data_IF_002916194112
#
_entry.id   IF_002916194112
#
_cell.length_a   1.000
_cell.length_b   1.000
_cell.length_c   1.000
_cell.angle_alpha   90.00
_cell.angle_beta   90.00
_cell.angle_gamma   90.00
#
_symmetry.space_group_name_H-M   'P 1'
#
loop_
_entity.id
_entity.type
_entity.pdbx_description
1 polymer ?
#
# COMPACT_ATOMS: atom_id res chain seq x y z
N UNK A 1 12.13 4.78 -5.94
CA UNK A 1 10.85 4.11 -5.86
C UNK A 1 10.03 4.03 -4.58
N UNK A 2 8.58 4.21 -4.72
CA UNK A 2 8.08 3.99 -3.32
C UNK A 2 6.85 3.39 -3.53
N UNK A 3 6.32 3.26 -3.18
CA UNK A 3 4.50 2.49 -2.82
C UNK A 3 4.00 2.49 -1.18
N UNK A 4 3.32 3.02 -1.27
CA UNK A 4 2.83 3.79 0.04
C UNK A 4 1.37 3.00 0.40
N UNK A 5 1.06 2.96 2.10
CA UNK A 5 0.05 3.03 2.48
C UNK A 5 0.27 4.04 3.94
N UNK A 6 -0.72 5.30 3.50
CA UNK A 6 -0.52 6.21 4.68
C UNK A 6 -1.93 6.53 4.97
N UNK A 7 -2.19 6.50 6.69
CA UNK A 7 -3.74 6.89 7.51
C UNK A 7 -3.54 7.63 7.81
N UNK A 8 -4.40 8.52 7.47
CA UNK A 8 -4.43 10.08 7.59
C UNK A 8 -5.54 10.05 8.90
N UNK A 9 -5.17 10.80 9.66
CA UNK A 9 -5.96 10.64 11.25
C UNK A 9 -7.40 11.44 10.56
N UNK A 10 -8.52 11.68 11.78
CA UNK A 10 -9.38 12.98 11.75
C UNK A 10 -9.89 12.90 13.48
N UNK A 11 -11.05 13.70 13.28
CA UNK A 11 -11.59 14.21 14.54
C UNK A 11 -12.40 12.87 14.94
N UNK A 12 -12.25 13.01 16.07
CA UNK A 12 -13.32 11.70 16.69
C UNK A 12 -14.45 11.65 16.60
N UNK A 13 -14.61 10.40 16.29
CA UNK A 13 -15.98 9.90 15.62
C UNK A 13 -16.19 10.18 14.00
N UNK A 14 -15.01 10.90 13.01
CA UNK A 14 -15.09 10.76 11.89
C UNK A 14 -13.98 9.51 11.23
N UNK A 15 -14.14 9.32 10.23
CA UNK A 15 -13.63 8.09 9.38
C UNK A 15 -12.55 8.78 9.49
N UNK A 16 -11.27 7.62 9.63
CA UNK A 16 -9.86 7.33 8.55
C UNK A 16 -10.00 7.25 7.36
N UNK A 17 -8.91 8.03 6.26
CA UNK A 17 -8.99 7.82 5.31
C UNK A 17 -7.32 7.24 5.11
N UNK A 18 -7.81 5.70 4.25
CA UNK A 18 -6.52 5.16 3.88
C UNK A 18 -5.95 5.96 2.47
N UNK A 19 -4.81 6.12 2.24
CA UNK A 19 -4.08 6.80 1.46
C UNK A 19 -3.10 5.86 0.99
N UNK A 20 -3.34 5.74 -0.89
CA UNK A 20 -2.58 4.87 -1.19
C UNK A 20 -1.65 5.81 -2.25
N UNK A 21 0.04 5.28 -2.56
CA UNK A 21 0.74 6.29 -3.53
C UNK A 21 1.82 4.92 -4.41
N UNK A 22 2.00 5.46 -5.62
CA UNK A 22 3.14 4.54 -6.09
C UNK A 22 4.41 5.88 -6.63
N UNK A 23 5.33 5.80 -6.25
CA UNK A 23 6.48 6.50 -7.08
C UNK A 23 7.20 5.98 -7.64
N UNK A 24 7.52 6.26 -9.47
CA UNK A 24 8.37 5.80 -9.81
C UNK A 24 9.72 7.17 -10.06
N UNK A 25 11.08 6.56 -10.30
CA UNK A 25 12.11 7.20 -10.41
C UNK A 25 11.64 8.91 -10.00
N UNK A 26 10.90 9.03 -8.53
CA UNK A 26 10.95 10.09 -7.87
C UNK A 26 9.86 10.55 -8.33
N UNK A 27 8.95 10.53 -9.48
CA UNK A 27 8.03 10.71 -9.55
C UNK A 27 6.15 10.11 -9.26
N UNK A 28 5.77 10.47 -8.27
CA UNK A 28 4.25 10.26 -7.65
C UNK A 28 3.13 10.84 -8.76
N UNK A 29 1.98 11.45 -7.56
CA UNK A 29 0.94 12.02 -8.09
C UNK A 29 0.19 10.57 -8.85
N UNK A 30 -0.17 9.76 -7.54
CA UNK A 30 -0.98 8.79 -8.32
C UNK A 30 -1.42 8.48 -7.18
N UNK A 31 -2.16 9.34 -6.15
CA UNK A 31 -3.10 8.90 -4.52
C UNK A 31 -4.33 8.58 -5.33
N UNK A 32 -4.27 7.92 -4.58
CA UNK A 32 -6.28 7.11 -4.49
C UNK A 32 -6.38 6.54 -3.04
N UNK A 33 -7.42 7.84 -2.52
CA UNK A 33 -8.02 7.47 -1.08
C UNK A 33 -9.25 6.80 -1.16
N UNK A 34 -9.55 5.90 0.10
CA UNK A 34 -10.63 4.91 0.32
C UNK A 34 -10.86 5.44 2.14
N UNK A 35 -12.13 5.45 2.26
CA UNK A 35 -12.43 4.92 3.54
C UNK A 35 -12.57 3.02 3.96
N UNK A 36 -12.31 2.91 5.13
CA UNK A 36 -12.23 1.57 5.23
C UNK A 36 -13.65 0.64 6.03
N UNK A 37 -13.93 -0.29 5.08
CA UNK A 37 -15.61 -0.76 5.50
C UNK A 37 -15.86 -1.39 7.63
N UNK A 38 -14.71 -0.70 8.13
CA UNK A 38 -14.36 -1.16 9.79
C UNK A 38 -13.88 0.06 10.32
N UNK A 39 -13.97 -0.35 11.93
CA UNK A 39 -12.56 1.28 12.16
C UNK A 39 -11.73 0.85 12.66
N UNK A 40 -10.80 1.34 12.05
CA UNK A 40 -9.49 0.95 11.76
C UNK A 40 -8.65 0.95 13.26
N UNK A 41 -9.10 1.62 14.15
CA UNK A 41 -8.73 1.83 15.62
C UNK A 41 -8.67 0.93 16.81
N UNK A 42 -10.17 -0.26 16.45
CA UNK A 42 -10.94 -0.95 17.43
C UNK A 42 -9.58 -1.81 17.10
N UNK A 43 -9.54 -2.46 16.18
CA UNK A 43 -8.51 -4.20 16.26
C UNK A 43 -7.60 -3.79 15.36
N UNK A 44 -7.03 -4.87 15.20
CA UNK A 44 -5.64 -5.32 14.18
C UNK A 44 -6.18 -5.71 13.05
N UNK A 45 -6.28 -5.25 11.97
CA UNK A 45 -6.45 -5.44 10.38
C UNK A 45 -4.91 -5.87 9.68
N UNK A 46 -4.89 -6.58 8.58
CA UNK A 46 -3.71 -7.15 7.87
C UNK A 46 -3.44 -5.93 6.75
N UNK A 47 -2.55 -5.20 6.69
CA UNK A 47 -2.51 -4.40 5.58
C UNK A 47 -0.94 -5.02 4.80
N UNK A 48 -1.28 -5.45 3.39
CA UNK A 48 -0.49 -5.94 2.45
C UNK A 48 0.18 -5.44 1.08
N UNK A 49 1.41 -5.50 0.80
CA UNK A 49 1.52 -5.50 -0.54
C UNK A 49 2.29 -6.44 -0.91
N UNK A 50 1.50 -6.95 -2.55
CA UNK A 50 1.84 -7.93 -3.45
C UNK A 50 2.78 -7.22 -4.61
N UNK A 51 3.74 -7.38 -4.31
CA UNK A 51 4.94 -6.70 -5.61
C UNK A 51 5.43 -7.73 -6.32
N UNK A 52 5.09 -7.93 -7.50
CA UNK A 52 6.29 -8.86 -8.51
C UNK A 52 6.80 -7.64 -9.74
N UNK A 53 7.15 -8.20 -10.91
CA UNK A 53 7.61 -7.99 -12.29
C UNK A 53 6.38 -7.29 -12.87
N UNK A 54 4.93 -8.00 -12.87
CA UNK A 54 3.81 -7.68 -13.54
C UNK A 54 3.10 -6.53 -12.86
N UNK A 55 3.03 -6.45 -11.41
CA UNK A 55 2.18 -5.37 -11.13
C UNK A 55 2.54 -5.47 -9.48
N UNK A 56 1.95 -4.51 -8.87
CA UNK A 56 1.61 -4.03 -7.19
C UNK A 56 0.57 -4.25 -6.63
N UNK A 57 -0.12 -4.91 -5.92
CA UNK A 57 -1.41 -5.13 -5.39
C UNK A 57 -1.07 -4.70 -3.64
N UNK A 58 -2.38 -3.82 -3.41
CA UNK A 58 -2.61 -3.44 -2.23
C UNK A 58 -3.94 -4.21 -1.93
N UNK A 59 -3.76 -4.72 0.01
CA UNK A 59 -4.72 -5.61 0.19
C UNK A 59 -4.57 -5.09 1.61
N UNK A 60 -6.18 -5.09 2.29
CA UNK A 60 -6.90 -4.84 3.27
C UNK A 60 -7.60 -6.56 3.79
N UNK A 61 -6.92 -6.90 4.43
CA UNK A 61 -7.31 -8.32 5.18
C UNK A 61 -7.82 -9.56 4.01
N UNK A 62 -6.67 -9.24 3.04
CA UNK A 62 -6.61 -10.13 2.12
C UNK A 62 -7.43 -9.43 0.64
N UNK A 63 -8.60 -8.45 0.69
CA UNK A 63 -9.31 -7.26 0.06
C UNK A 63 -8.00 -6.69 -1.10
N UNK A 64 -8.24 -6.54 -2.17
CA UNK A 64 -7.45 -5.65 -3.53
C UNK A 64 -8.04 -4.35 -3.08
N UNK A 65 -7.13 -3.49 -3.12
CA UNK A 65 -8.02 -1.89 -2.95
C UNK A 65 -7.85 -1.57 -3.82
N UNK A 66 -6.29 -1.97 -4.78
CA UNK A 66 -5.54 -0.89 -5.64
C UNK A 66 -4.63 -1.85 -6.34
N UNK A 67 -4.50 -2.02 -7.81
CA UNK A 67 -3.94 -2.56 -8.61
C UNK A 67 -2.92 -1.62 -9.54
N UNK A 68 -1.79 -1.61 -9.16
CA UNK A 68 -1.07 -0.77 -10.65
C UNK A 68 -0.31 -1.57 -10.94
N UNK A 69 -0.64 -2.05 -12.08
CA UNK A 69 0.08 -2.74 -13.84
C UNK A 69 1.65 -2.22 -13.86
N UNK A 70 2.36 -3.39 -14.24
CA UNK A 70 3.66 -2.84 -15.19
C UNK A 70 3.02 -2.73 -16.54
N UNK A 71 2.98 -1.37 -16.69
CA UNK A 71 2.63 -1.02 -18.22
C UNK A 71 4.11 0.04 -18.55
N UNK A 72 5.26 -0.23 -18.69
CA UNK A 72 6.32 -0.16 -19.54
C UNK A 72 6.40 -0.02 -21.05
N UNK A 73 5.30 -1.30 -21.38
CA UNK A 73 5.22 -0.77 -22.87
C UNK A 73 4.69 -0.18 -23.44
N UNK A 74 3.57 0.55 -22.70
CA UNK A 74 2.88 1.70 -23.36
C UNK A 74 3.41 3.62 -22.28
N UNK A 75 4.79 2.91 -21.92
CA UNK A 75 5.88 3.86 -21.84
C UNK A 75 5.20 4.47 -19.74
N UNK A 76 4.76 3.84 -19.55
CA UNK A 76 4.32 4.24 -17.84
C UNK A 76 5.90 3.45 -16.87
N UNK A 77 6.57 4.32 -16.14
CA UNK A 77 7.76 3.24 -15.51
C UNK A 77 6.90 3.01 -14.46
N UNK A 78 7.57 1.93 -14.18
CA UNK A 78 7.01 1.14 -13.08
C UNK A 78 8.47 0.33 -11.94
N UNK A 79 8.70 0.15 -10.99
CA UNK A 79 9.30 -0.08 -9.93
C UNK A 79 10.04 -1.68 -9.57
N UNK A 80 10.53 -1.76 -10.69
CA UNK A 80 11.26 -2.93 -10.57
C UNK A 80 12.71 -3.09 -10.98
N UNK A 81 13.60 -2.13 -10.52
CA UNK A 81 14.88 -2.30 -10.71
C UNK A 81 15.77 -1.58 -9.61
N UNK A 82 14.65 -1.02 -8.99
CA UNK A 82 15.52 -0.26 -7.47
C UNK A 82 14.84 -1.46 -6.40
N UNK A 83 16.10 -2.13 -5.65
CA UNK A 83 16.13 -2.59 -4.46
C UNK A 83 14.83 -1.34 -3.23
N UNK A 84 14.26 -2.06 -2.96
CA UNK A 84 13.80 -1.30 -1.52
C UNK A 84 13.94 -1.72 -0.09
N UNK A 85 13.25 -0.89 0.57
CA UNK A 85 13.60 -1.24 2.24
C UNK A 85 12.22 -0.74 2.92
N UNK A 86 11.47 -1.27 3.63
CA UNK A 86 10.53 -1.33 4.67
C UNK A 86 10.36 -0.40 5.41
N UNK A 87 9.84 0.73 4.95
CA UNK A 87 9.28 1.83 6.50
C UNK A 87 8.22 1.92 7.29
N UNK A 88 8.10 2.48 8.27
CA UNK A 88 7.27 2.80 8.84
C UNK A 88 7.31 3.62 10.10
N UNK A 89 6.40 4.89 9.94
CA UNK A 89 6.84 6.09 10.82
C UNK A 89 5.07 6.53 11.49
N UNK A 90 5.23 6.97 12.71
CA UNK A 90 4.10 7.92 12.97
C UNK A 90 4.63 9.59 13.06
N UNK A 91 3.75 10.30 12.07
CA UNK A 91 4.18 11.69 12.02
C UNK A 91 3.08 13.05 12.07
N UNK A 92 3.68 14.18 11.96
CA UNK A 92 2.50 15.11 11.73
C UNK A 92 2.71 15.79 10.29
N UNK A 93 1.80 15.91 10.12
CA UNK A 93 1.38 15.91 8.41
C UNK A 93 0.07 17.16 8.14
N UNK A 94 0.12 17.94 9.03
CA UNK A 94 -1.14 18.60 9.42
C UNK A 94 -1.11 19.58 8.11
N UNK A 95 -0.13 19.86 7.17
CA UNK A 95 -0.45 20.94 5.92
C UNK A 95 -1.47 20.10 4.80
N UNK A 96 -1.44 19.08 5.32
CA UNK A 96 -2.79 18.38 3.59
C UNK A 96 -2.91 17.08 4.04
N UNK A 97 -2.83 16.30 5.99
CA UNK A 97 -3.81 15.28 5.73
C UNK A 97 -4.90 15.17 5.98
N UNK A 98 -5.34 15.84 7.36
CA UNK A 98 -6.89 15.94 7.79
C UNK A 98 -7.61 17.19 6.87
N UNK A 99 -8.77 17.10 6.03
CA UNK A 99 -9.18 17.57 5.64
C UNK A 99 -8.63 18.59 4.42
N UNK A 100 -7.77 17.91 4.02
CA UNK A 100 -6.88 18.75 2.81
C UNK A 100 -5.71 20.09 3.92
N UNK A 101 -5.78 19.35 5.04
CA UNK A 101 -5.06 20.46 5.92
C UNK A 101 -5.52 21.56 6.36
N UNK A 102 -7.05 21.87 6.19
CA UNK A 102 -7.77 22.72 6.90
C UNK A 102 -7.59 22.54 8.60
N UNK A 103 -7.77 20.84 9.12
CA UNK A 103 -7.93 20.60 10.65
C UNK A 103 -6.04 20.28 11.33
N UNK A 104 -5.67 20.91 12.12
CA UNK A 104 -4.33 20.90 12.95
C UNK A 104 -4.49 19.91 13.74
N UNK A 105 -3.65 19.14 14.23
CA UNK A 105 -3.42 18.22 15.41
C UNK A 105 -3.13 18.84 16.47
N UNK A 106 -4.19 18.30 17.54
CA UNK A 106 -3.89 19.36 18.86
C UNK A 106 -3.70 18.08 19.60
N UNK A 107 -2.24 18.70 19.89
CA UNK A 107 -1.51 18.57 20.39
C UNK A 107 -1.56 17.78 22.11
N UNK A 108 -2.29 18.72 22.78
CA UNK A 108 -2.85 18.94 23.88
C UNK A 108 -3.37 16.71 24.39
N UNK A 109 -3.84 16.02 23.08
CA UNK A 109 -4.28 14.78 23.00
C UNK A 109 -2.91 13.66 23.08
N UNK A 110 -1.98 14.08 22.85
CA UNK A 110 -0.63 13.61 22.83
C UNK A 110 -0.79 12.73 24.55
N UNK A 111 0.23 11.55 23.72
CA UNK A 111 0.70 10.89 23.01
C UNK A 111 -0.36 10.08 22.02
N UNK A 112 -0.22 10.54 20.74
CA UNK A 112 -0.81 9.69 19.48
C UNK A 112 -0.01 8.09 19.29
N UNK A 113 -0.74 7.27 19.48
CA UNK A 113 -0.20 6.02 19.03
C UNK A 113 -0.73 5.17 18.31
N UNK A 114 0.07 4.37 17.46
CA UNK A 114 -0.14 3.59 16.34
C UNK A 114 0.50 1.95 16.85
N UNK A 115 0.00 1.15 16.87
CA UNK A 115 0.01 -0.39 17.20
C UNK A 115 0.23 -1.05 15.91
N UNK A 116 1.87 -2.05 15.99
CA UNK A 116 2.08 -2.71 14.96
C UNK A 116 2.05 -4.23 15.42
N UNK A 117 2.25 -5.33 14.74
CA UNK A 117 2.29 -6.44 15.31
C UNK A 117 2.34 -7.85 13.48
N UNK A 118 2.48 -8.95 14.00
CA UNK A 118 2.76 -9.69 12.81
C UNK A 118 3.37 -9.43 11.83
N UNK A 119 4.29 -8.81 12.01
CA UNK A 119 5.32 -8.36 10.74
C UNK A 119 5.71 -9.50 9.55
N UNK A 120 5.74 -9.74 8.58
CA UNK A 120 5.99 -11.03 7.60
C UNK A 120 6.26 -10.72 6.19
N UNK A 121 7.39 -11.11 6.07
CA UNK A 121 8.24 -10.22 4.58
C UNK A 121 8.66 -11.59 4.13
N UNK A 122 8.22 -11.41 2.92
CA UNK A 122 8.77 -13.08 1.71
C UNK A 122 9.05 -12.10 0.87
N UNK A 123 10.51 -12.27 0.53
CA UNK A 123 10.79 -11.16 -0.47
C UNK A 123 12.03 -11.26 -0.95
N UNK A 124 12.60 -11.02 -2.26
CA UNK A 124 14.11 -11.22 -2.92
C UNK A 124 14.91 -9.77 -1.94
N UNK A 125 15.71 -10.50 -1.47
CA UNK A 125 16.82 -9.80 -0.60
C UNK A 125 17.81 -9.51 -1.35
N UNK A 126 18.24 -8.21 -1.12
CA UNK A 126 19.30 -8.03 -2.47
C UNK A 126 19.98 -7.25 -1.20
N UNK A 127 21.72 -8.31 -1.51
CA UNK A 127 23.25 -8.20 -0.32
C UNK A 127 24.19 -8.01 -1.41
N UNK A 128 25.04 -6.86 -0.96
CA UNK A 128 26.89 -7.35 -2.20
C UNK A 128 26.19 -7.04 -3.79
N UNK A 129 25.43 -6.41 -3.82
CA UNK A 129 25.10 -6.56 -5.33
C UNK A 129 24.20 -7.87 -5.91
N UNK A 130 23.87 -8.25 -5.41
CA UNK A 130 23.26 -9.65 -5.94
C UNK A 130 21.71 -10.01 -5.10
N UNK A 131 20.83 -10.54 -6.04
CA UNK A 131 19.48 -10.99 -5.16
C UNK A 131 19.46 -12.24 -4.80
N UNK A 132 19.10 -12.71 -3.72
CA UNK A 132 18.98 -13.86 -3.31
C UNK A 132 17.83 -14.47 -3.93
N UNK A 133 16.61 -14.58 -4.76
CA UNK A 133 15.75 -14.65 -5.66
C UNK A 133 17.07 -15.01 -7.11
N UNK A 134 17.73 -15.58 -7.09
CA UNK A 134 19.05 -15.86 -8.13
C UNK A 134 17.94 -16.12 -9.69
N UNK A 135 18.49 -16.46 -10.59
CA UNK A 135 17.79 -17.04 -11.91
C UNK A 135 17.26 -18.47 -11.41
N UNK A 136 16.59 -18.81 -10.70
CA UNK A 136 16.22 -20.59 -10.25
C UNK A 136 14.69 -20.21 -10.29
N UNK A 137 14.29 -21.60 -11.11
CA UNK A 137 12.65 -21.77 -11.73
C UNK A 137 11.85 -21.14 -10.43
N UNK A 138 11.12 -20.59 -10.47
CA UNK A 138 9.65 -20.57 -9.53
C UNK A 138 9.20 -21.77 -8.64
N UNK A 139 9.76 -23.01 -9.25
CA UNK A 139 9.33 -24.37 -8.68
C UNK A 139 10.20 -24.88 -7.34
N UNK A 140 11.23 -23.81 -7.14
CA UNK A 140 12.35 -24.20 -6.51
C UNK A 140 11.87 -23.70 -5.05
N UNK A 141 11.12 -22.77 -4.80
CA UNK A 141 10.49 -21.67 -3.59
C UNK A 141 9.19 -22.54 -3.60
N UNK A 142 9.19 -22.95 -2.38
CA UNK A 142 7.42 -23.36 -2.15
C UNK A 142 6.55 -22.26 -1.27
N UNK A 143 7.57 -20.83 -1.34
CA UNK A 143 6.32 -19.79 -0.44
C UNK A 143 6.37 -18.62 -1.84
N UNK A 144 6.96 -19.18 -3.47
CA UNK A 144 6.86 -18.52 -4.29
C UNK A 144 5.84 -17.89 -5.01
N UNK A 145 4.99 -18.35 -4.46
CA UNK A 145 3.48 -17.68 -4.96
C UNK A 145 3.13 -16.46 -5.55
N UNK A 146 3.20 -15.26 -5.05
CA UNK A 146 3.73 -14.12 -4.55
C UNK A 146 4.07 -13.77 -5.96
N UNK A 147 5.40 -14.28 -6.73
CA UNK A 147 5.78 -13.96 -7.81
C UNK A 147 5.18 -14.41 -9.17
N UNK A 148 4.13 -14.79 -9.06
CA UNK A 148 3.46 -14.83 -10.35
C UNK A 148 1.71 -14.65 -9.74
N UNK A 149 1.38 -14.07 -8.76
CA UNK A 149 -0.21 -14.07 -7.92
C UNK A 149 -0.23 -13.11 -8.84
N UNK A 150 -2.27 -13.28 -9.41
CA UNK A 150 -2.67 -12.55 -10.17
C UNK A 150 -4.15 -12.58 -9.60
N UNK A 151 -4.48 -11.40 -10.09
CA UNK A 151 -5.86 -11.38 -9.19
C UNK A 151 -7.01 -12.15 -9.80
N UNK A 152 -7.49 -13.30 -9.13
CA UNK A 152 -8.78 -13.93 -9.72
C UNK A 152 -10.16 -12.89 -9.77
N UNK A 153 -10.93 -14.14 -10.51
CA UNK A 153 -11.97 -13.23 -10.79
C UNK A 153 -12.97 -13.00 -9.55
N UNK A 154 -13.03 -13.87 -8.71
CA UNK A 154 -13.83 -12.85 -6.88
C UNK A 154 -12.51 -11.70 -6.97
N UNK A 155 -11.71 -11.45 -6.70
CA UNK A 155 -10.89 -10.46 -6.13
C UNK A 155 -10.90 -9.57 -7.11
N UNK A 156 -11.04 -9.70 -8.38
CA UNK A 156 -11.34 -8.60 -8.92
C UNK A 156 -12.78 -8.39 -9.01
N UNK A 157 -13.37 -8.59 -8.88
CA UNK A 157 -15.24 -8.39 -8.12
C UNK A 157 -15.10 -7.57 -6.92
N UNK A 158 -14.15 -7.73 -5.81
CA UNK A 158 -14.00 -7.51 -4.94
C UNK A 158 -13.52 -5.89 -4.88
N UNK A 159 -12.68 -5.97 -5.87
CA UNK A 159 -11.77 -4.47 -6.14
C UNK A 159 -12.53 -3.34 -6.95
N UNK A 160 -13.27 -4.00 -7.72
CA UNK A 160 -14.44 -3.11 -8.16
C UNK A 160 -15.91 -2.72 -6.88
N UNK A 161 -15.92 -3.59 -6.20
CA UNK A 161 -16.84 -3.15 -5.18
C UNK A 161 -16.03 -1.85 -4.04
N UNK A 162 -15.09 -2.46 -3.84
CA UNK A 162 -14.15 -1.64 -3.12
C UNK A 162 -14.04 0.18 -3.36
N UNK A 163 -13.90 0.04 -4.50
CA UNK A 163 -13.52 1.38 -5.65
C UNK A 163 -14.89 1.34 -5.54
N UNK A 164 -15.90 1.08 -6.01
CA UNK A 164 -17.53 2.03 -6.52
C UNK A 164 -17.73 2.63 -4.65
N UNK A 165 -17.41 2.01 -3.67
CA UNK A 165 -18.40 2.04 -2.52
C UNK A 165 -17.59 2.64 -1.37
N UNK A 166 -15.89 2.64 -1.72
CA UNK A 166 -15.24 2.98 -0.46
C UNK A 166 -13.85 3.98 -0.96
N UNK A 167 -13.99 4.61 -2.24
CA UNK A 167 -13.08 5.04 -3.00
C UNK A 167 -13.20 6.94 -2.98
N UNK A 168 -12.75 7.68 -2.24
CA UNK A 168 -13.53 9.08 -2.31
C UNK A 168 -12.36 9.86 -3.34
N UNK A 169 -11.29 9.30 -3.26
CA UNK A 169 -10.61 10.13 -4.36
C UNK A 169 -9.74 9.09 -5.08
N UNK A 170 -9.18 9.52 -6.43
CA UNK A 170 -8.77 8.70 -7.38
C UNK A 170 -8.18 9.70 -8.36
N UNK A 171 -6.52 9.84 -8.57
CA UNK A 171 -5.84 10.55 -9.09
C UNK A 171 -6.09 9.95 -11.06
N UNK A 172 -6.26 9.30 -11.52
CA UNK A 172 -6.78 8.44 -13.11
C UNK A 172 -8.28 9.37 -13.56
#
# INVERSE_FOLDING_TARGET
>A
DEIDFEFLGNLSGDPYILHTNVFTQGKGNREQQFYLWFDPTRNFHTYSIIWNPQHIIFLVDSIPIRVFKNAESVGVPFPKSQPMRIYSSLWNADDWATRGGLVKTDWTKAPFTAYYRNFKANACTWSYGTSSCGSKPSSAFSDGAWKTNELDAPSRRRLRWVQKYFMIYNYC
#
